data_IF_316933510729
#
_entry.id   IF_316933510729
#
_cell.length_a   1.000
_cell.length_b   1.000
_cell.length_c   1.000
_cell.angle_alpha   90.00
_cell.angle_beta   90.00
_cell.angle_gamma   90.00
#
_symmetry.space_group_name_H-M   'P 1'
#
loop_
_entity.id
_entity.type
_entity.pdbx_description
1 polymer ?
#
# COMPACT_ATOMS: atom_id res chain seq x y z
N UNK A 1 -5.02 -14.11 -16.54
CA UNK A 1 -5.87 -13.22 -15.36
C UNK A 1 -5.43 -13.22 -14.17
N UNK A 2 -5.05 -14.28 -13.62
CA UNK A 2 -4.67 -14.64 -11.97
C UNK A 2 -3.51 -14.35 -12.11
N UNK A 3 -2.30 -14.27 -12.49
CA UNK A 3 -1.04 -13.95 -12.76
C UNK A 3 -0.47 -12.88 -11.67
N UNK A 4 -1.61 -11.62 -12.25
CA UNK A 4 -1.26 -10.25 -11.95
C UNK A 4 -1.71 -10.02 -10.44
N UNK A 5 -2.63 -11.11 -9.87
CA UNK A 5 -3.13 -11.18 -8.49
C UNK A 5 -1.99 -12.11 -7.37
N UNK A 6 -1.61 -13.00 -8.43
CA UNK A 6 -0.31 -13.40 -7.09
C UNK A 6 1.22 -12.91 -7.47
N UNK A 7 1.14 -11.78 -8.30
CA UNK A 7 1.69 -10.94 -8.12
C UNK A 7 2.20 -9.73 -7.73
N UNK A 8 0.42 -9.36 -7.04
CA UNK A 8 0.31 -8.49 -6.59
C UNK A 8 0.76 -8.67 -4.97
N UNK A 9 -0.42 -10.33 -4.50
CA UNK A 9 0.06 -10.48 -3.45
C UNK A 9 2.10 -11.31 -2.80
N UNK A 10 2.75 -11.79 -4.26
CA UNK A 10 4.12 -11.98 -3.70
C UNK A 10 4.58 -9.96 -3.49
N UNK A 11 4.59 -9.24 -4.00
CA UNK A 11 5.31 -7.70 -3.66
C UNK A 11 4.37 -7.61 -2.12
N UNK A 12 3.25 -7.36 -1.76
CA UNK A 12 2.63 -7.37 -0.74
C UNK A 12 3.16 -8.04 0.71
N UNK A 13 3.63 -9.17 0.34
CA UNK A 13 4.23 -10.34 1.82
C UNK A 13 5.63 -9.51 1.81
N UNK A 14 5.95 -9.40 0.53
CA UNK A 14 7.78 -9.11 0.33
C UNK A 14 7.90 -7.92 1.28
N UNK A 15 6.69 -6.90 0.96
CA UNK A 15 6.97 -5.54 1.71
C UNK A 15 6.63 -5.80 3.19
N UNK A 16 5.53 -6.76 3.51
CA UNK A 16 5.18 -6.90 5.04
C UNK A 16 6.91 -7.61 5.66
N UNK A 17 7.67 -8.69 4.93
CA UNK A 17 8.22 -8.88 5.58
C UNK A 17 9.95 -8.26 5.81
N UNK A 18 9.90 -6.91 4.83
CA UNK A 18 11.18 -6.21 4.79
C UNK A 18 10.52 -4.81 6.39
N UNK A 19 9.22 -4.51 5.95
CA UNK A 19 9.11 -3.97 7.29
C UNK A 19 9.52 -4.38 8.32
N UNK A 20 9.30 -5.78 8.40
CA UNK A 20 9.17 -6.92 10.08
C UNK A 20 11.01 -6.71 10.40
N UNK A 21 11.69 -6.20 8.82
CA UNK A 21 13.02 -6.70 9.10
C UNK A 21 13.74 -4.87 9.27
N UNK A 22 12.70 -4.13 9.36
CA UNK A 22 13.05 -2.49 9.41
C UNK A 22 14.10 -2.14 8.20
N UNK A 23 13.99 -3.03 7.09
CA UNK A 23 14.62 -2.24 5.60
C UNK A 23 13.38 -1.66 5.11
N UNK A 24 13.14 -0.43 5.40
CA UNK A 24 12.15 0.58 5.32
C UNK A 24 12.20 1.35 3.71
N UNK A 25 13.09 1.60 3.15
CA UNK A 25 12.65 1.87 1.78
C UNK A 25 12.49 1.08 0.85
N UNK A 26 12.98 -0.54 1.45
CA UNK A 26 12.61 -1.70 0.16
C UNK A 26 11.04 -2.17 0.16
N UNK A 27 10.60 -2.06 2.03
CA UNK A 27 9.78 -2.13 2.08
C UNK A 27 8.03 -1.32 1.47
N UNK A 28 8.84 0.05 1.21
CA UNK A 28 8.39 0.85 1.11
C UNK A 28 8.11 1.01 -0.79
N UNK A 29 9.33 0.34 -1.40
CA UNK A 29 9.21 0.47 -2.85
C UNK A 29 8.24 -1.45 -3.43
N UNK A 30 8.48 -2.50 -2.92
CA UNK A 30 7.20 -3.27 -2.74
C UNK A 30 5.92 -3.06 -2.44
N UNK A 31 5.59 -2.09 -1.72
CA UNK A 31 4.60 -1.70 -1.17
C UNK A 31 3.32 -1.13 -2.37
N UNK A 32 4.70 0.06 -2.57
CA UNK A 32 4.05 1.04 -4.16
C UNK A 32 4.10 -0.19 -5.43
N UNK A 33 4.67 -1.17 -5.54
CA UNK A 33 4.23 -2.10 -6.69
C UNK A 33 3.35 -3.14 -6.26
N UNK A 34 3.29 -3.45 -4.97
CA UNK A 34 1.90 -4.09 -5.01
C UNK A 34 0.79 -3.43 -4.85
N UNK A 35 0.47 -1.53 -5.19
CA UNK A 35 -0.81 -0.76 -4.90
C UNK A 35 -0.60 -0.88 -6.56
N UNK A 36 0.25 -0.77 -7.44
CA UNK A 36 -0.04 -0.74 -8.73
C UNK A 36 -0.80 -1.87 -9.68
N UNK A 37 0.00 -2.95 -8.98
CA UNK A 37 -0.66 -4.03 -9.13
C UNK A 37 -2.45 -4.14 -8.77
N UNK A 38 -2.52 -3.94 -7.70
CA UNK A 38 -3.60 -4.20 -6.86
C UNK A 38 -5.00 -3.35 -7.02
N UNK A 39 -4.70 -2.06 -7.71
CA UNK A 39 -5.03 -0.95 -8.85
C UNK A 39 -6.00 -1.80 -9.76
N UNK A 40 -5.37 -2.35 -10.83
CA UNK A 40 -5.81 -3.03 -11.66
C UNK A 40 -7.17 -3.87 -11.31
N UNK A 41 -7.51 -4.53 -10.42
CA UNK A 41 -8.39 -5.22 -10.08
C UNK A 41 -8.94 -5.36 -9.07
N UNK A 42 -8.44 -4.60 -7.93
CA UNK A 42 -8.77 -4.26 -6.38
C UNK A 42 -9.80 -3.58 -6.29
N UNK A 43 -11.40 -4.14 -5.69
CA UNK A 43 -12.29 -3.65 -5.41
C UNK A 43 -11.80 -2.16 -4.38
N UNK A 44 -12.61 -1.17 -3.61
CA UNK A 44 -12.52 -0.12 -3.26
C UNK A 44 -12.09 -0.59 -1.94
N UNK A 45 -12.51 -1.46 -1.71
CA UNK A 45 -12.07 -1.86 0.22
C UNK A 45 -10.86 -2.43 0.18
N UNK A 46 -10.31 -2.84 -0.89
CA UNK A 46 -8.79 -3.32 -0.44
C UNK A 46 -7.64 -2.39 -1.07
N UNK A 47 -8.10 -1.63 -2.14
CA UNK A 47 -7.41 0.14 -1.77
C UNK A 47 -7.34 1.11 -0.88
N UNK A 48 -8.56 0.76 -0.41
CA UNK A 48 -9.03 1.53 0.85
C UNK A 48 -7.95 1.42 2.19
N UNK A 49 -7.64 0.03 1.84
CA UNK A 49 -7.09 -0.48 3.15
C UNK A 49 -5.48 -0.41 2.99
N UNK A 50 -4.98 -0.54 1.45
CA UNK A 50 -3.93 -0.44 1.16
C UNK A 50 -3.15 1.11 1.33
N UNK A 51 -4.26 1.86 1.24
CA UNK A 51 -3.73 3.53 1.24
C UNK A 51 -3.39 3.84 2.49
N UNK A 52 -4.50 3.00 3.49
CA UNK A 52 -4.11 3.39 5.05
C UNK A 52 -2.79 2.81 5.25
N UNK A 53 -2.26 1.37 4.95
CA UNK A 53 -1.30 0.89 5.03
C UNK A 53 -0.17 2.10 4.84
N UNK A 54 -0.38 2.46 3.75
CA UNK A 54 0.77 3.30 3.07
C UNK A 54 1.17 4.55 3.76
N UNK A 55 -0.14 5.27 4.44
CA UNK A 55 -0.19 6.16 5.10
C UNK A 55 0.24 6.08 6.42
N UNK A 56 0.21 4.78 7.27
CA UNK A 56 1.24 4.43 8.55
C UNK A 56 2.61 4.45 7.85
N UNK A 57 2.68 3.53 6.86
CA UNK A 57 4.21 3.65 7.07
C UNK A 57 5.00 4.72 6.48
N UNK A 58 4.34 5.46 5.85
CA UNK A 58 5.11 6.89 5.76
C UNK A 58 5.17 7.90 6.70
N UNK A 59 4.36 7.62 8.12
CA UNK A 59 4.25 8.33 9.00
C UNK A 59 5.15 7.74 10.05
N UNK A 60 4.87 6.84 9.83
CA UNK A 60 6.76 5.35 11.10
C UNK A 60 7.75 6.15 10.31
N UNK A 61 8.17 6.51 9.55
CA UNK A 61 9.42 7.11 8.72
C UNK A 61 9.33 8.67 8.83
N UNK A 62 8.56 9.36 9.27
CA UNK A 62 8.64 10.82 9.46
C UNK A 62 8.27 11.45 8.34
N UNK A 63 7.94 10.54 7.28
CA UNK A 63 7.82 11.12 5.53
C UNK A 63 6.23 12.20 6.03
N UNK A 64 5.79 12.99 6.50
CA UNK A 64 4.11 13.10 7.29
C UNK A 64 3.56 13.45 6.32
N UNK A 65 4.23 14.21 5.33
CA UNK A 65 3.68 15.23 3.84
C UNK A 65 2.98 13.78 3.18
N UNK A 66 3.47 12.52 2.64
CA UNK A 66 3.63 11.36 1.96
C UNK A 66 2.34 10.92 2.86
N UNK A 67 2.43 10.61 4.44
CA UNK A 67 1.76 10.02 4.99
C UNK A 67 -0.07 10.73 4.62
N UNK A 68 0.34 12.09 5.23
CA UNK A 68 -1.05 12.50 4.99
C UNK A 68 -1.59 12.49 3.27
N UNK A 69 -0.88 12.42 2.56
CA UNK A 69 -1.20 12.42 0.73
C UNK A 69 -2.29 10.65 0.87
N UNK A 70 -1.68 9.74 1.35
CA UNK A 70 -2.28 8.67 1.20
C UNK A 70 -3.14 8.06 2.35
N UNK A 71 -3.78 8.80 3.71
CA UNK A 71 -4.72 8.83 4.22
C UNK A 71 -5.98 9.69 3.55
N UNK A 72 -5.63 11.06 2.83
CA UNK A 72 -6.48 11.52 1.70
C UNK A 72 -7.22 10.64 1.18
N UNK A 73 -6.12 9.93 0.05
CA UNK A 73 -6.74 9.17 -0.74
C UNK A 73 -7.80 8.04 -0.18
N UNK A 74 -7.36 7.25 0.81
CA UNK A 74 -7.96 6.60 1.89
C UNK A 74 -9.37 7.55 1.97
N UNK A 75 -9.52 8.32 2.55
CA UNK A 75 -10.69 9.07 2.95
C UNK A 75 -11.71 9.67 1.77
N UNK A 76 -11.12 9.48 0.65
CA UNK A 76 -11.74 10.33 -0.39
C UNK A 76 -12.19 9.20 -1.32
N UNK A 77 -11.59 7.91 -0.89
CA UNK A 77 -12.38 6.78 -1.70
C UNK A 77 -13.76 5.70 -0.66
N UNK A 78 -13.64 6.28 0.40
CA UNK A 78 -14.39 6.13 1.88
C UNK A 78 -15.58 6.72 1.52
N UNK A 79 -15.54 8.32 1.65
CA UNK A 79 -16.73 8.33 1.12
C UNK A 79 -17.55 8.02 -0.14
N UNK A 80 -16.41 7.44 -1.05
CA UNK A 80 -17.49 7.23 -2.40
C UNK A 80 -17.61 5.63 -2.27
N UNK A 81 -17.82 5.06 -1.35
CA UNK A 81 -18.64 3.79 -1.04
C UNK A 81 -19.76 4.18 -0.46
#
# INVERSE_FOLDING_TARGET
MDNIKLIEKAYYLKAKILKKMKSLVSAEMYMNLSLDALSKFGNKREIYERYMEMGQMYYDIGLTGDALKYFTLAISLNKKL
#
